data_IF_815825236214
#
_entry.id   IF_815825236214
#
_cell.length_a   1.000
_cell.length_b   1.000
_cell.length_c   1.000
_cell.angle_alpha   90.00
_cell.angle_beta   90.00
_cell.angle_gamma   90.00
#
_symmetry.space_group_name_H-M   'P 1'
#
loop_
_entity.id
_entity.type
_entity.pdbx_description
1 polymer ?
#
# COMPACT_ATOMS: atom_id res chain seq x y z
N UNK A 1 9.06 16.33 12.39
CA UNK A 1 9.77 15.41 10.86
C UNK A 1 9.11 15.87 10.14
N UNK A 2 10.34 15.52 9.10
CA UNK A 2 9.53 15.64 7.78
C UNK A 2 8.69 14.58 7.34
N UNK A 3 6.99 14.82 6.92
CA UNK A 3 6.28 13.55 6.65
C UNK A 3 6.56 12.50 4.99
N UNK A 4 7.90 12.71 4.67
CA UNK A 4 8.45 12.04 3.87
C UNK A 4 9.66 10.70 3.77
N UNK A 5 9.37 10.52 5.41
CA UNK A 5 10.14 8.96 5.89
C UNK A 5 9.28 8.51 6.42
N UNK A 6 9.34 6.88 6.28
CA UNK A 6 9.14 6.04 6.75
C UNK A 6 9.65 5.05 7.50
N UNK A 7 9.20 4.36 8.59
CA UNK A 7 10.21 2.99 9.06
C UNK A 7 11.21 3.62 10.48
N UNK A 8 11.81 2.40 11.33
CA UNK A 8 12.81 2.45 12.23
C UNK A 8 14.11 2.37 11.69
N UNK A 9 14.33 0.85 11.52
CA UNK A 9 15.78 0.45 10.69
C UNK A 9 15.59 0.35 9.57
N UNK A 10 14.10 -0.55 8.80
CA UNK A 10 13.88 -0.64 7.32
C UNK A 10 13.62 0.70 7.15
N UNK A 11 14.07 1.32 6.95
CA UNK A 11 13.92 3.08 6.91
C UNK A 11 13.50 3.92 5.15
N UNK A 12 12.67 4.36 4.96
CA UNK A 12 12.52 4.88 3.50
C UNK A 12 12.14 6.63 3.59
N UNK A 13 12.69 6.73 2.92
CA UNK A 13 12.64 8.62 2.79
C UNK A 13 12.34 8.70 0.90
N UNK A 14 10.82 8.87 0.54
CA UNK A 14 10.19 9.31 -1.00
C UNK A 14 10.60 10.57 -0.96
N UNK A 15 10.92 10.75 -2.55
CA UNK A 15 11.09 12.14 -3.15
C UNK A 15 10.45 12.08 -4.17
N UNK A 16 10.69 13.67 -4.88
CA UNK A 16 9.57 13.59 -6.36
C UNK A 16 7.86 13.80 -6.48
N UNK A 17 8.33 14.24 -7.21
CA UNK A 17 6.58 14.54 -8.04
C UNK A 17 6.07 14.28 -9.27
N UNK A 18 4.66 14.10 -9.44
CA UNK A 18 4.04 13.61 -10.63
C UNK A 18 4.69 13.75 -11.89
N UNK A 19 5.10 15.33 -11.92
CA UNK A 19 5.17 16.44 -13.06
C UNK A 19 6.52 16.39 -12.66
N UNK A 20 7.46 16.53 -11.88
CA UNK A 20 9.22 16.60 -11.91
C UNK A 20 9.65 15.79 -12.68
N UNK A 21 11.07 15.68 -12.87
CA UNK A 21 11.55 14.91 -13.39
C UNK A 21 11.51 13.80 -13.30
N UNK A 22 11.53 13.25 -11.94
CA UNK A 22 11.29 11.39 -11.71
C UNK A 22 10.46 11.57 -9.80
N UNK A 23 10.78 10.04 -9.66
CA UNK A 23 10.06 9.66 -8.09
C UNK A 23 11.36 9.15 -7.88
N UNK A 24 11.34 8.84 -6.58
CA UNK A 24 12.52 8.49 -5.68
C UNK A 24 12.22 8.18 -4.73
N UNK A 25 13.05 6.74 -4.09
CA UNK A 25 13.39 6.36 -2.63
C UNK A 25 14.49 6.07 -2.61
N UNK A 26 14.77 6.64 -1.64
CA UNK A 26 16.61 5.83 -0.72
C UNK A 26 15.87 4.86 0.23
N UNK A 27 16.32 3.22 0.48
CA UNK A 27 15.91 2.84 1.28
C UNK A 27 16.78 2.60 2.21
N UNK A 28 17.21 2.54 3.46
CA UNK A 28 18.21 2.10 4.28
C UNK A 28 17.66 1.00 5.39
N UNK A 29 19.04 0.28 6.25
CA UNK A 29 18.60 -0.66 7.15
C UNK A 29 18.63 -1.88 6.51
N UNK A 30 18.49 -2.08 4.55
CA UNK A 30 18.43 -3.60 4.49
C UNK A 30 19.78 -4.31 4.47
N UNK A 31 19.19 -5.40 5.45
CA UNK A 31 21.02 -6.20 5.89
C UNK A 31 21.60 -6.66 4.38
N UNK A 32 22.81 -6.62 4.45
CA UNK A 32 23.64 -7.26 3.12
C UNK A 32 23.17 -8.41 3.05
N UNK A 33 23.78 -8.93 1.56
CA UNK A 33 24.04 -9.87 1.30
C UNK A 33 22.48 -10.59 0.44
N UNK A 34 21.36 -9.80 0.54
CA UNK A 34 20.01 -10.35 -0.18
C UNK A 34 20.41 -10.35 -1.36
N UNK A 35 19.83 -10.96 -2.44
CA UNK A 35 19.83 -10.95 -4.01
C UNK A 35 18.97 -10.12 -4.42
N UNK A 36 19.48 -8.56 -5.17
CA UNK A 36 18.45 -8.01 -5.61
C UNK A 36 18.77 -7.28 -6.98
N UNK A 37 17.74 -7.28 -7.73
CA UNK A 37 17.92 -6.75 -8.99
C UNK A 37 17.06 -6.21 -9.34
N UNK A 38 16.84 -5.13 -10.68
CA UNK A 38 16.14 -4.22 -11.13
C UNK A 38 14.73 -4.85 -11.52
N UNK A 39 14.69 -6.01 -12.05
CA UNK A 39 14.05 -6.76 -12.75
C UNK A 39 12.77 -7.59 -11.00
N UNK A 40 13.59 -8.19 -9.62
CA UNK A 40 12.74 -7.98 -8.77
C UNK A 40 11.91 -6.65 -8.78
N UNK A 41 11.92 -5.54 -8.23
CA UNK A 41 11.84 -4.47 -8.26
C UNK A 41 10.45 -4.01 -9.77
N UNK A 42 10.96 -4.19 -10.58
CA UNK A 42 9.87 -4.34 -11.93
C UNK A 42 8.98 -4.81 -11.78
N UNK A 43 8.95 -6.14 -11.46
CA UNK A 43 8.02 -7.26 -11.39
C UNK A 43 6.42 -6.41 -10.59
N UNK A 44 6.74 -6.05 -9.43
CA UNK A 44 5.81 -5.07 -8.76
C UNK A 44 5.44 -4.01 -9.24
N UNK A 45 6.23 -2.83 -9.39
CA UNK A 45 6.06 -2.12 -10.17
C UNK A 45 5.50 -1.81 -11.85
N UNK A 46 5.35 -2.82 -12.66
CA UNK A 46 4.81 -3.16 -13.54
C UNK A 46 3.18 -3.72 -13.09
N UNK A 47 3.16 -4.25 -11.73
CA UNK A 47 1.60 -4.46 -11.14
C UNK A 47 0.61 -2.92 -11.01
N UNK A 48 1.35 -1.70 -10.62
CA UNK A 48 1.04 -0.95 -10.23
C UNK A 48 0.97 -0.12 -10.99
N UNK A 49 1.82 0.14 -12.32
CA UNK A 49 1.73 1.21 -13.36
C UNK A 49 -0.06 1.65 -13.87
N UNK A 50 -0.32 2.52 -14.65
CA UNK A 50 -1.07 2.84 -15.41
C UNK A 50 -1.75 2.05 -16.76
N UNK A 51 -2.50 2.20 -17.20
CA UNK A 51 -2.20 1.39 -18.81
C UNK A 51 -3.15 0.02 -19.08
N UNK A 52 -3.07 -0.71 -18.02
CA UNK A 52 -3.05 -1.91 -17.89
C UNK A 52 -4.39 -2.98 -18.21
N UNK A 53 -5.64 -2.40 -18.05
CA UNK A 53 -6.76 -2.60 -18.55
C UNK A 53 -7.96 -1.26 -19.23
N UNK A 54 -9.30 -1.96 -19.38
CA UNK A 54 -10.28 -0.65 -19.49
C UNK A 54 -10.22 0.18 -18.25
N UNK A 55 -10.46 -0.66 -17.38
CA UNK A 55 -10.94 -0.10 -15.86
C UNK A 55 -9.77 1.56 -15.71
N UNK A 56 -8.34 1.73 -16.50
CA UNK A 56 -7.61 1.91 -16.00
C UNK A 56 -7.18 3.50 -16.82
N UNK A 57 -6.52 4.59 -16.47
CA UNK A 57 -6.18 5.84 -17.19
C UNK A 57 -5.43 5.41 -18.41
N UNK A 58 -5.87 5.77 -19.74
CA UNK A 58 -4.96 5.50 -20.81
C UNK A 58 -3.54 6.05 -20.97
N UNK A 59 -2.72 6.45 -19.83
CA UNK A 59 -1.44 6.85 -19.57
C UNK A 59 -0.64 5.53 -20.32
N UNK A 60 0.37 6.08 -20.57
CA UNK A 60 1.63 5.15 -20.49
C UNK A 60 2.40 5.66 -20.32
N UNK A 61 3.37 4.86 -19.45
CA UNK A 61 4.87 5.27 -18.60
C UNK A 61 4.96 3.84 -18.53
N UNK A 62 6.49 3.66 -18.92
CA UNK A 62 7.40 2.30 -18.68
C UNK A 62 7.46 2.12 -16.82
N UNK A 63 7.49 3.40 -16.52
CA UNK A 63 7.90 2.84 -14.90
C UNK A 63 9.15 2.28 -14.44
N UNK A 64 9.98 2.15 -15.48
CA UNK A 64 11.63 1.51 -15.22
C UNK A 64 12.21 2.29 -13.79
N UNK A 65 12.60 1.56 -13.57
CA UNK A 65 13.24 1.34 -12.18
C UNK A 65 14.66 1.22 -12.37
N UNK A 66 15.31 2.19 -12.12
CA UNK A 66 16.94 2.32 -11.82
C UNK A 66 18.02 2.39 -10.26
N UNK A 67 18.47 1.27 -10.30
CA UNK A 67 19.33 1.43 -8.90
C UNK A 67 20.20 1.67 -8.63
N UNK A 68 20.70 2.97 -8.32
CA UNK A 68 21.60 4.00 -8.15
C UNK A 68 22.89 3.76 -7.16
N UNK A 69 22.36 2.64 -6.32
CA UNK A 69 23.22 2.83 -5.18
C UNK A 69 22.92 1.53 -4.27
N UNK A 70 23.72 0.30 -3.43
CA UNK A 70 23.66 -0.19 -2.33
C UNK A 70 23.49 -1.63 -2.59
N UNK A 71 23.94 -1.77 -4.09
CA UNK A 71 24.39 -3.42 -4.42
C UNK A 71 25.53 -3.37 -5.28
N UNK A 72 26.09 -4.51 -5.31
CA UNK A 72 27.08 -4.86 -6.00
C UNK A 72 27.17 -6.34 -6.20
N UNK A 73 27.43 -6.79 -7.16
CA UNK A 73 27.16 -8.32 -8.06
C UNK A 73 25.63 -8.68 -7.30
N UNK A 74 24.54 -8.23 -7.76
CA UNK A 74 23.28 -8.67 -7.74
C UNK A 74 23.09 -9.03 -6.00
N UNK A 75 23.78 -8.31 -5.20
CA UNK A 75 23.41 -8.35 -3.85
C UNK A 75 23.73 -6.83 -3.18
N UNK A 76 22.85 -6.72 -2.15
CA UNK A 76 22.91 -5.36 -1.35
C UNK A 76 23.52 -5.38 -0.46
N UNK A 77 24.21 -4.46 -0.42
CA UNK A 77 25.80 -4.17 0.61
C UNK A 77 25.59 -3.84 1.62
N UNK A 78 24.52 -3.53 2.33
CA UNK A 78 23.89 -2.95 4.16
C UNK A 78 24.54 -1.48 3.93
N UNK A 79 24.24 -0.57 2.80
CA UNK A 79 24.52 0.53 2.51
C UNK A 79 22.80 1.43 2.34
N UNK A 80 22.78 2.29 2.05
CA UNK A 80 21.39 2.88 1.31
C UNK A 80 20.98 2.59 0.02
N UNK A 81 20.51 2.80 -0.47
CA UNK A 81 19.30 1.78 -1.87
C UNK A 81 18.82 2.97 -2.01
N UNK A 82 19.43 3.67 -3.00
CA UNK A 82 18.80 4.80 -3.79
C UNK A 82 18.05 4.19 -5.14
N UNK A 83 17.00 4.42 -5.53
CA UNK A 83 16.03 4.21 -6.83
C UNK A 83 15.61 5.15 -7.11
N UNK A 84 15.24 5.51 -8.60
CA UNK A 84 14.50 6.13 -9.78
C UNK A 84 13.80 5.73 -10.14
N UNK A 85 12.61 6.32 -10.58
CA UNK A 85 12.00 5.93 -11.74
C UNK A 85 11.62 7.63 -12.67
N UNK A 86 12.10 7.67 -14.10
CA UNK A 86 11.89 9.27 -14.99
C UNK A 86 10.31 8.79 -15.06
N UNK A 87 10.35 10.03 -14.98
CA UNK A 87 8.98 10.61 -15.75
C UNK A 87 9.13 11.14 -17.50
N UNK A 88 8.04 10.18 -18.02
CA UNK A 88 8.20 10.47 -19.35
C UNK A 88 7.17 11.34 -20.39
N UNK A 89 5.91 10.96 -19.39
CA UNK A 89 4.36 11.17 -19.78
C UNK A 89 3.72 12.09 -19.21
N UNK A 90 4.44 13.80 -19.28
CA UNK A 90 4.47 15.20 -18.91
C UNK A 90 3.92 16.17 -19.68
N UNK A 91 2.20 15.75 -19.69
CA UNK A 91 1.40 17.07 -19.86
C UNK A 91 0.93 17.58 -19.27
N UNK A 92 1.67 18.65 -19.11
CA UNK A 92 1.58 20.04 -18.10
C UNK A 92 0.54 21.11 -19.00
N UNK A 93 0.09 21.14 -20.06
CA UNK A 93 -0.70 21.73 -20.57
C UNK A 93 -2.39 21.36 -19.96
N UNK A 94 -1.94 20.36 -19.38
CA UNK A 94 -3.72 20.00 -19.66
C UNK A 94 -4.35 19.75 -18.05
N UNK A 95 -3.46 20.99 -17.49
CA UNK A 95 -3.38 21.51 -16.33
C UNK A 95 -3.85 22.91 -16.13
N UNK A 96 -3.45 23.74 -17.14
CA UNK A 96 -3.85 25.42 -16.60
C UNK A 96 -5.25 25.89 -16.43
N UNK A 97 -6.46 24.95 -16.44
CA UNK A 97 -7.79 25.33 -15.96
C UNK A 97 -7.56 25.37 -14.16
N UNK A 98 -6.89 24.14 -13.59
CA UNK A 98 -6.35 23.63 -12.55
C UNK A 98 -6.05 24.65 -11.57
N UNK A 99 -5.42 25.67 -11.87
CA UNK A 99 -4.55 26.65 -11.20
C UNK A 99 -5.59 27.50 -10.67
N UNK A 100 -6.93 28.22 -11.03
CA UNK A 100 -7.69 29.39 -10.84
C UNK A 100 -8.91 28.61 -9.81
N UNK A 101 -8.65 27.15 -9.50
CA UNK A 101 -9.99 26.50 -8.58
C UNK A 101 -9.50 25.48 -8.00
N UNK A 102 -10.41 24.93 -7.15
CA UNK A 102 -9.80 24.22 -5.92
C UNK A 102 -10.62 22.56 -6.14
N UNK A 103 -10.25 22.17 -6.79
CA UNK A 103 -10.90 20.33 -7.06
C UNK A 103 -11.69 19.65 -5.77
N UNK A 104 -12.77 19.36 -6.10
CA UNK A 104 -13.37 18.72 -5.13
C UNK A 104 -12.81 17.58 -4.32
N UNK A 105 -12.57 17.51 -3.41
CA UNK A 105 -11.74 15.76 -2.93
C UNK A 105 -10.36 15.34 -2.96
N UNK A 106 -9.69 16.43 -3.58
CA UNK A 106 -8.30 16.70 -3.78
C UNK A 106 -7.25 17.79 -3.17
N UNK A 107 -6.63 17.45 -2.65
CA UNK A 107 -5.71 18.24 -1.95
C UNK A 107 -5.15 19.83 -2.11
N UNK A 108 -5.79 20.16 -3.05
CA UNK A 108 -5.28 21.50 -3.89
C UNK A 108 -5.43 22.93 -2.86
N UNK A 109 -6.53 22.97 -2.05
CA UNK A 109 -6.77 23.88 -1.03
C UNK A 109 -6.13 23.49 0.10
N UNK A 110 -5.80 22.39 0.46
CA UNK A 110 -4.76 22.00 1.44
C UNK A 110 -3.81 22.06 1.79
N UNK A 111 -2.84 22.38 0.14
CA UNK A 111 -1.58 22.25 -0.42
C UNK A 111 -1.55 24.17 -0.30
N UNK A 112 -2.65 24.86 -0.87
CA UNK A 112 -2.29 26.27 -1.04
C UNK A 112 -2.52 26.74 0.44
N UNK A 113 -3.60 26.39 1.83
CA UNK A 113 -3.58 26.40 2.89
C UNK A 113 -2.03 26.19 3.80
N UNK A 114 -1.68 25.67 3.36
CA UNK A 114 0.00 24.68 4.46
C UNK A 114 0.96 25.57 3.77
N UNK A 115 1.02 25.84 2.63
CA UNK A 115 2.55 26.11 2.01
C UNK A 115 2.68 27.31 1.24
N UNK A 116 1.13 28.27 1.48
CA UNK A 116 1.21 29.07 0.57
C UNK A 116 1.01 29.24 -0.83
N UNK A 117 1.21 28.57 -1.44
CA UNK A 117 1.12 28.54 -2.71
C UNK A 117 1.46 26.54 -3.24
N UNK A 118 0.99 26.10 -4.42
CA UNK A 118 0.90 24.71 -5.20
C UNK A 118 1.76 24.66 -6.33
N UNK A 119 2.12 23.89 -7.09
CA UNK A 119 2.21 23.49 -8.36
C UNK A 119 0.94 22.54 -8.42
N UNK A 120 0.35 23.53 -9.85
CA UNK A 120 -0.83 22.93 -9.76
C UNK A 120 -1.22 22.05 -11.30
N UNK A 121 0.05 21.06 -11.89
CA UNK A 121 0.60 21.36 -12.97
C UNK A 121 0.24 19.25 -12.27
N UNK A 122 -0.92 18.99 -11.32
CA UNK A 122 -1.15 17.88 -11.12
C UNK A 122 -1.30 17.44 -9.67
N UNK A 123 -1.17 16.58 -8.85
CA UNK A 123 -1.32 16.10 -7.36
C UNK A 123 -0.06 15.76 -6.90
N UNK A 124 1.06 16.57 -7.39
CA UNK A 124 2.18 16.59 -6.82
C UNK A 124 2.46 15.57 -5.97
N UNK A 125 2.98 15.78 -4.79
CA UNK A 125 3.33 14.88 -3.46
C UNK A 125 2.33 14.29 -3.12
N UNK A 126 0.85 14.89 -3.36
CA UNK A 126 -0.43 13.58 -2.93
C UNK A 126 -0.81 12.46 -4.22
N UNK A 127 0.11 12.64 -5.38
CA UNK A 127 -0.40 11.80 -6.46
C UNK A 127 -0.48 10.26 -6.13
N UNK A 128 -1.13 9.65 -6.98
CA UNK A 128 -0.94 8.13 -7.08
C UNK A 128 0.50 8.22 -7.57
N UNK A 129 1.17 8.74 -8.25
CA UNK A 129 2.24 8.42 -8.59
C UNK A 129 3.55 8.54 -7.99
N UNK A 130 3.08 9.13 -7.15
CA UNK A 130 4.01 8.47 -5.07
C UNK A 130 4.35 7.08 -4.48
N UNK A 131 3.20 6.49 -5.06
CA UNK A 131 2.88 5.39 -4.81
C UNK A 131 4.39 4.28 -5.44
N UNK A 132 5.02 4.84 -6.72
CA UNK A 132 6.48 3.95 -7.19
C UNK A 132 6.84 4.19 -6.04
N UNK A 133 7.46 5.02 -5.15
CA UNK A 133 8.97 4.83 -4.65
C UNK A 133 8.35 3.81 -3.53
N UNK A 134 6.98 3.74 -2.69
CA UNK A 134 6.79 3.02 -1.83
C UNK A 134 6.87 1.60 -2.64
N UNK A 135 6.46 1.35 -3.68
CA UNK A 135 6.50 -0.25 -4.35
C UNK A 135 7.57 -0.55 -4.30
N UNK A 136 8.65 0.51 -4.85
CA UNK A 136 10.21 -0.01 -5.11
C UNK A 136 10.47 -0.70 -3.91
N UNK A 137 10.41 -0.05 -2.63
CA UNK A 137 10.86 -0.13 -1.25
C UNK A 137 10.58 -1.67 -0.69
N UNK A 138 9.20 -1.46 -0.95
CA UNK A 138 8.11 -2.65 -0.81
C UNK A 138 8.12 -4.38 -1.26
N UNK A 139 9.01 -4.12 -2.10
CA UNK A 139 9.53 -5.01 -3.39
C UNK A 139 10.91 -5.52 -2.64
N UNK A 140 11.74 -4.91 -2.12
CA UNK A 140 13.20 -5.00 -1.17
C UNK A 140 12.38 -5.75 -0.24
N UNK A 141 11.70 -5.30 0.69
CA UNK A 141 11.06 -5.91 2.10
C UNK A 141 10.57 -7.56 1.61
N UNK A 142 9.51 -7.11 0.73
CA UNK A 142 9.03 -8.63 -0.24
C UNK A 142 10.09 -9.86 -0.27
N UNK A 143 11.03 -9.04 -0.90
CA UNK A 143 12.20 -10.47 -1.02
C UNK A 143 12.74 -10.65 0.07
N UNK A 144 13.22 -9.22 1.29
CA UNK A 144 13.28 -10.07 2.54
C UNK A 144 12.59 -11.37 3.11
N UNK A 145 11.31 -11.04 3.18
CA UNK A 145 10.07 -11.56 3.87
C UNK A 145 10.29 -12.62 3.36
N UNK A 146 10.26 -13.12 2.07
CA UNK A 146 10.37 -14.34 1.37
C UNK A 146 11.87 -15.29 1.83
N UNK A 147 12.92 -14.63 1.89
CA UNK A 147 13.98 -15.44 2.61
C UNK A 147 13.96 -15.82 3.89
N UNK A 148 12.82 -15.29 4.79
CA UNK A 148 12.25 -15.93 6.12
C UNK A 148 11.12 -16.56 5.89
N UNK A 149 10.34 -17.17 4.69
CA UNK A 149 9.39 -18.15 4.38
C UNK A 149 8.06 -17.37 4.54
N UNK A 150 8.45 -15.88 5.17
CA UNK A 150 7.07 -14.99 5.08
C UNK A 150 6.42 -14.90 3.88
N UNK A 151 4.96 -14.56 3.76
CA UNK A 151 4.31 -14.86 2.08
C UNK A 151 3.55 -13.52 2.89
N UNK A 152 3.41 -12.47 1.53
CA UNK A 152 2.49 -11.60 1.50
C UNK A 152 1.17 -11.39 0.67
N UNK A 153 0.41 -11.36 0.42
CA UNK A 153 -0.47 -11.04 -0.59
C UNK A 153 -1.58 -10.34 -0.27
N UNK A 154 -1.87 -9.47 -1.68
CA UNK A 154 -3.10 -8.66 -1.45
C UNK A 154 -4.36 -9.09 -2.85
N UNK A 155 -5.64 -8.54 -2.43
CA UNK A 155 -6.63 -8.68 -3.74
C UNK A 155 -7.66 -7.70 -3.81
N UNK A 156 -8.27 -7.40 -3.98
CA UNK A 156 -9.51 -6.98 -4.15
C UNK A 156 -10.57 -7.33 -3.27
N UNK A 157 -10.99 -7.06 -2.13
CA UNK A 157 -12.08 -7.83 -1.61
C UNK A 157 -13.40 -7.44 -1.88
N UNK A 158 -13.73 -5.78 -2.36
CA UNK A 158 -14.40 -5.43 -2.73
C UNK A 158 -14.77 -4.16 -4.01
N UNK A 159 -15.66 -4.18 -4.74
CA UNK A 159 -15.58 -2.91 -5.58
C UNK A 159 -17.56 -2.29 -5.42
N UNK A 160 -17.12 -1.16 -4.55
CA UNK A 160 -18.65 -0.63 -4.39
C UNK A 160 -19.46 -1.34 -3.41
N UNK A 161 -20.37 -2.21 -3.82
CA UNK A 161 -21.23 -2.76 -2.79
C UNK A 161 -21.26 -4.55 -3.42
N UNK A 162 -20.59 -4.80 -4.43
CA UNK A 162 -20.21 -6.00 -5.02
C UNK A 162 -18.57 -6.50 -4.26
N UNK A 163 -19.14 -7.70 -3.32
CA UNK A 163 -17.87 -8.08 -2.24
C UNK A 163 -18.27 -9.61 -2.65
N UNK A 164 -16.63 -10.04 -2.56
CA UNK A 164 -16.19 -11.86 -3.12
C UNK A 164 -17.28 -12.64 -2.02
N UNK A 165 -17.49 -13.54 -2.54
CA UNK A 165 -18.31 -15.15 -1.69
C UNK A 165 -17.46 -15.53 -2.11
N UNK A 166 -17.08 -15.71 -2.50
CA UNK A 166 -15.54 -17.10 -2.67
C UNK A 166 -14.02 -16.71 -2.78
N UNK A 167 -13.17 -17.79 -2.76
CA UNK A 167 -11.78 -17.55 -2.78
C UNK A 167 -10.91 -18.61 -3.71
N UNK A 168 -10.52 -18.10 -4.77
CA UNK A 168 -9.61 -18.61 -5.91
C UNK A 168 -8.20 -17.71 -5.81
N UNK A 169 -7.23 -18.51 -5.23
CA UNK A 169 -5.71 -17.63 -5.57
C UNK A 169 -5.45 -17.27 -7.04
N UNK A 170 -5.85 -18.09 -8.09
CA UNK A 170 -5.59 -18.41 -9.02
C UNK A 170 -6.65 -16.88 -9.91
N UNK A 171 -7.53 -16.57 -9.83
CA UNK A 171 -8.07 -15.64 -10.39
C UNK A 171 -7.81 -14.40 -9.60
N UNK A 172 -7.07 -14.16 -8.94
CA UNK A 172 -6.43 -13.10 -9.04
C UNK A 172 -6.12 -12.21 -9.81
N UNK A 173 -5.18 -13.13 -10.67
CA UNK A 173 -4.20 -12.94 -11.93
C UNK A 173 -4.95 -13.23 -13.17
N UNK A 174 -5.64 -13.66 -13.24
CA UNK A 174 -7.01 -13.69 -14.35
C UNK A 174 -8.25 -12.86 -14.38
N UNK A 175 -7.86 -11.68 -13.65
CA UNK A 175 -9.17 -10.75 -14.04
C UNK A 175 -8.32 -9.10 -13.84
N UNK A 176 -8.88 -8.33 -14.34
CA UNK A 176 -8.70 -6.61 -14.53
C UNK A 176 -8.65 -6.59 -12.98
N UNK A 177 -9.53 -6.98 -12.08
CA UNK A 177 -10.01 -6.59 -10.84
C UNK A 177 -9.60 -6.77 -10.01
N UNK A 178 -8.34 -7.90 -9.98
CA UNK A 178 -7.29 -8.69 -9.33
C UNK A 178 -8.24 -9.50 -8.01
N UNK A 179 -9.76 -9.56 -8.31
CA UNK A 179 -10.15 -10.20 -7.43
C UNK A 179 -10.44 -11.57 -7.41
N UNK A 180 -10.20 -12.29 -6.67
CA UNK A 180 -10.66 -14.12 -6.22
C UNK A 180 -11.33 -14.63 -6.58
N UNK A 181 -12.36 -13.98 -6.81
CA UNK A 181 -13.70 -14.71 -6.99
C UNK A 181 -14.35 -14.39 -8.62
N UNK A 182 -14.65 -14.91 -9.66
CA UNK A 182 -14.81 -14.32 -10.89
C UNK A 182 -15.92 -14.29 -10.97
N UNK A 183 -17.00 -14.45 -10.75
CA UNK A 183 -18.72 -14.02 -10.33
C UNK A 183 -18.46 -12.39 -9.71
N UNK A 184 -17.57 -12.34 -8.81
CA UNK A 184 -17.81 -11.05 -8.20
C UNK A 184 -17.19 -9.80 -9.42
N UNK A 185 -15.95 -10.28 -10.28
CA UNK A 185 -15.22 -9.64 -10.97
C UNK A 185 -15.83 -9.68 -11.93
N UNK A 186 -17.14 -10.33 -12.72
CA UNK A 186 -17.99 -9.99 -13.56
C UNK A 186 -19.10 -8.58 -13.09
N UNK A 187 -19.52 -9.16 -11.96
CA UNK A 187 -20.54 -7.90 -11.70
C UNK A 187 -19.59 -6.52 -11.32
N UNK A 188 -18.54 -6.71 -10.58
CA UNK A 188 -17.92 -5.52 -10.29
C UNK A 188 -17.37 -5.00 -12.15
N UNK A 189 -17.65 -5.33 -13.22
CA UNK A 189 -16.56 -5.07 -14.29
C UNK A 189 -17.96 -4.63 -14.63
N UNK A 190 -19.54 -4.78 -14.51
CA UNK A 190 -20.87 -4.26 -15.00
C UNK A 190 -20.92 -2.84 -14.31
N UNK A 191 -20.83 -2.72 -13.02
CA UNK A 191 -20.70 -1.77 -12.33
C UNK A 191 -19.82 -0.94 -12.49
N UNK A 192 -18.75 -0.91 -12.85
CA UNK A 192 -17.57 0.40 -13.04
C UNK A 192 -18.42 0.42 -14.51
N UNK A 193 -18.62 -0.08 -15.48
CA UNK A 193 -18.87 0.58 -16.77
C UNK A 193 -19.98 0.97 -16.50
N UNK A 194 -21.25 1.11 -15.84
CA UNK A 194 -21.96 1.79 -15.69
C UNK A 194 -22.06 3.24 -15.08
N UNK A 195 -20.71 3.16 -14.13
CA UNK A 195 -20.30 3.96 -13.29
C UNK A 195 -19.46 5.29 -14.59
N UNK A 196 -18.51 4.44 -15.10
CA UNK A 196 -18.24 5.01 -16.95
C UNK A 196 -18.90 6.01 -17.58
N UNK A 197 -19.88 5.41 -17.43
CA UNK A 197 -21.10 5.89 -18.73
C UNK A 197 -21.59 7.31 -17.82
N UNK A 198 -21.78 7.05 -16.71
CA UNK A 198 -22.55 8.09 -15.75
C UNK A 198 -21.35 9.28 -15.78
N UNK A 199 -20.21 8.76 -15.63
CA UNK A 199 -18.82 10.05 -15.76
C UNK A 199 -18.78 9.54 -14.23
N UNK A 200 -18.76 8.89 -13.41
CA UNK A 200 -18.78 8.76 -12.21
C UNK A 200 -17.58 8.09 -11.60
N UNK A 201 -16.89 7.46 -10.34
CA UNK A 201 -16.06 6.63 -10.19
C UNK A 201 -16.49 5.71 -8.40
N UNK A 202 -15.72 4.68 -8.38
CA UNK A 202 -16.02 4.16 -7.32
C UNK A 202 -15.03 3.32 -6.30
N UNK A 203 -15.33 3.15 -5.43
CA UNK A 203 -14.58 3.00 -4.55
C UNK A 203 -14.25 1.42 -3.99
N UNK A 204 -13.74 0.89 -3.15
CA UNK A 204 -13.50 -0.25 -2.94
C UNK A 204 -12.44 -0.61 -1.84
N UNK A 205 -12.70 -2.07 -1.19
CA UNK A 205 -11.80 -2.03 -0.45
C UNK A 205 -10.18 -3.59 -0.91
N UNK A 206 -9.31 -3.56 -0.44
CA UNK A 206 -8.44 -4.25 -0.69
C UNK A 206 -8.34 -4.86 0.58
N UNK A 207 -7.93 -6.20 0.68
CA UNK A 207 -7.32 -7.04 1.77
C UNK A 207 -6.32 -7.69 1.37
N UNK A 208 -5.58 -7.65 2.40
CA UNK A 208 -4.07 -8.31 2.75
C UNK A 208 -3.83 -9.16 3.77
N UNK A 209 -3.28 -10.31 3.17
CA UNK A 209 -3.35 -11.19 4.11
C UNK A 209 -1.24 -11.90 4.21
N UNK A 210 -1.25 -11.77 5.44
CA UNK A 210 0.45 -12.65 5.52
C UNK A 210 0.44 -13.83 6.12
N UNK A 211 0.99 -14.64 5.88
CA UNK A 211 1.03 -16.25 5.79
C UNK A 211 2.46 -16.14 6.56
N UNK A 212 2.43 -16.87 7.57
CA UNK A 212 4.05 -17.56 7.92
C UNK A 212 4.54 -16.68 9.22
N UNK A 213 3.43 -15.40 9.30
CA UNK A 213 4.64 -14.60 10.32
C UNK A 213 4.82 -15.15 11.61
N UNK A 214 5.89 -15.09 12.15
CA UNK A 214 6.07 -15.85 13.38
C UNK A 214 5.47 -14.88 14.15
N UNK A 215 4.95 -15.58 15.66
CA UNK A 215 4.99 -15.13 17.03
C UNK A 215 5.76 -14.38 17.84
N UNK A 216 5.38 -13.34 18.44
CA UNK A 216 6.35 -12.54 18.94
C UNK A 216 7.32 -10.83 18.25
N UNK A 217 6.59 -10.71 16.86
CA UNK A 217 6.69 -9.44 16.24
C UNK A 217 6.02 -8.19 16.41
N UNK A 218 6.59 -7.24 16.75
CA UNK A 218 5.96 -5.87 17.06
C UNK A 218 6.32 -5.81 18.83
N UNK A 219 5.43 -4.51 19.25
CA UNK A 219 5.82 -4.18 20.24
C UNK A 219 4.16 -3.97 20.75
N UNK A 220 4.43 -3.54 22.39
CA UNK A 220 3.09 -2.98 22.65
C UNK A 220 3.20 -1.37 22.89
N UNK A 221 1.51 -1.30 23.56
CA UNK A 221 1.72 0.34 23.69
C UNK A 221 1.39 1.13 22.14
N UNK A 222 2.34 2.24 21.83
CA UNK A 222 2.08 3.12 20.80
C UNK A 222 2.65 2.55 19.56
N UNK A 223 4.07 1.32 19.46
CA UNK A 223 4.39 0.61 18.45
C UNK A 223 3.89 -0.33 18.07
N UNK A 224 2.82 -0.75 18.41
CA UNK A 224 1.77 -2.15 18.42
C UNK A 224 1.57 -2.18 16.53
N UNK A 225 2.20 -3.53 16.14
CA UNK A 225 2.07 -3.92 14.89
C UNK A 225 0.91 -3.62 13.86
N UNK A 226 -0.79 -3.81 14.68
CA UNK A 226 -1.51 -3.32 14.02
C UNK A 226 -1.82 -1.61 14.18
N UNK A 227 -0.92 -0.64 14.76
CA UNK A 227 -0.70 1.00 14.66
C UNK A 227 -0.55 1.06 13.78
N UNK A 228 0.91 0.60 13.34
CA UNK A 228 1.77 0.56 12.63
C UNK A 228 1.06 0.61 11.13
N UNK A 229 0.54 -0.83 11.02
CA UNK A 229 0.23 -1.26 9.54
C UNK A 229 -1.23 0.04 9.19
N UNK A 230 -1.94 -0.13 10.21
CA UNK A 230 -2.61 1.29 10.22
C UNK A 230 -2.65 2.76 9.69
N UNK A 231 -0.96 3.18 10.36
CA UNK A 231 -0.29 4.00 10.03
C UNK A 231 0.28 3.59 8.43
N UNK A 232 0.59 2.80 8.48
CA UNK A 232 1.41 2.30 6.83
C UNK A 232 0.08 3.23 5.83
N UNK A 233 -1.34 1.94 5.75
CA UNK A 233 -2.20 2.21 4.68
C UNK A 233 -2.89 3.10 4.96
N UNK A 234 -3.04 4.04 6.09
CA UNK A 234 -4.08 5.27 5.87
C UNK A 234 -2.91 6.38 5.47
N UNK A 235 -1.66 6.00 5.28
CA UNK A 235 -1.10 6.99 4.45
C UNK A 235 -0.66 6.98 3.05
N UNK A 236 -1.67 5.65 2.29
CA UNK A 236 -2.00 5.59 0.99
C UNK A 236 -3.09 6.50 0.71
N UNK A 237 -2.71 7.33 -0.82
CA UNK A 237 -3.82 8.06 -1.05
C UNK A 237 -5.19 7.20 -1.48
N UNK A 238 -6.16 8.03 -1.23
CA UNK A 238 -7.30 7.88 -1.03
C UNK A 238 -8.17 6.50 -0.18
N UNK A 239 -6.79 6.09 0.77
CA UNK A 239 -7.75 5.24 1.87
C UNK A 239 -8.12 6.10 3.15
N UNK A 240 -9.28 5.58 3.40
CA UNK A 240 -10.13 6.30 4.99
C UNK A 240 -10.70 5.66 5.92
N UNK A 241 -10.30 4.06 5.42
CA UNK A 241 -10.39 3.29 6.74
C UNK A 241 -9.31 2.15 6.67
N UNK A 242 -9.04 1.58 7.62
CA UNK A 242 -8.33 0.22 8.12
C UNK A 242 -9.01 -0.53 8.88
N UNK A 243 -8.64 -1.68 8.66
CA UNK A 243 -9.31 -3.09 9.62
C UNK A 243 -8.35 -4.13 9.75
N UNK A 244 -8.41 -4.26 10.90
CA UNK A 244 -7.72 -5.38 11.27
C UNK A 244 -8.40 -6.57 12.11
N UNK A 245 -8.09 -7.99 11.21
CA UNK A 245 -9.12 -9.36 11.35
C UNK A 245 -10.72 -8.65 10.95
N UNK A 246 -11.75 -9.23 12.20
CA UNK A 246 -12.51 -8.72 11.63
C UNK A 246 -12.96 -6.92 12.25
N UNK A 247 -12.35 -6.20 12.26
CA UNK A 247 -12.45 -5.10 11.80
C UNK A 247 -13.63 -4.41 12.89
N UNK A 248 -15.13 -3.90 12.34
CA UNK A 248 -15.88 -3.16 12.87
C UNK A 248 -16.77 -4.15 13.29
N UNK A 249 -16.56 -5.03 12.50
CA UNK A 249 -17.91 -7.04 13.24
C UNK A 249 -17.37 -7.08 14.63
N UNK A 250 -16.42 -6.70 14.99
CA UNK A 250 -16.13 -6.83 16.73
C UNK A 250 -17.24 -5.74 17.80
N UNK A 251 -17.43 -4.95 17.07
CA UNK A 251 -18.29 -4.00 18.41
C UNK A 251 -19.83 -4.43 18.29
N UNK A 252 -20.16 -5.49 17.64
CA UNK A 252 -21.64 -5.85 18.13
C UNK A 252 -21.59 -7.72 18.25
N UNK A 253 -20.04 -7.86 18.82
CA UNK A 253 -19.62 -9.26 19.16
C UNK A 253 -19.47 -9.53 20.58
N UNK A 254 -19.80 -10.55 21.03
CA UNK A 254 -19.60 -10.59 22.37
C UNK A 254 -18.03 -11.50 22.82
N UNK A 255 -17.51 -11.24 24.09
CA UNK A 255 -16.30 -11.77 24.21
C UNK A 255 -16.56 -13.30 24.31
N UNK A 256 -17.18 -14.27 24.13
CA UNK A 256 -17.55 -15.53 24.28
C UNK A 256 -17.45 -15.90 22.56
N UNK A 257 -17.82 -14.94 22.02
CA UNK A 257 -17.67 -15.12 20.08
C UNK A 257 -16.81 -14.55 19.23
N UNK A 258 -15.66 -13.92 20.09
CA UNK A 258 -15.02 -12.82 19.83
C UNK A 258 -13.54 -13.45 20.12
N UNK A 259 -13.39 -14.10 21.70
CA UNK A 259 -12.38 -14.87 21.45
C UNK A 259 -11.96 -15.86 20.80
N UNK A 260 -10.56 -15.70 20.43
CA UNK A 260 -9.69 -16.72 19.89
C UNK A 260 -9.02 -17.88 20.62
N UNK A 261 -9.52 -19.04 20.94
CA UNK A 261 -9.00 -19.92 21.87
C UNK A 261 -7.87 -20.65 21.03
N UNK A 262 -7.09 -20.40 22.00
CA UNK A 262 -5.64 -21.57 22.06
C UNK A 262 -6.02 -22.79 21.98
N UNK A 263 -5.20 -23.49 21.12
CA UNK A 263 -5.63 -24.86 20.62
C UNK A 263 -3.70 -25.87 20.93
N UNK A 264 -3.63 -26.69 21.18
CA UNK A 264 -2.22 -27.51 21.26
C UNK A 264 -2.73 -28.73 19.95
N UNK A 265 -1.90 -29.11 19.30
CA UNK A 265 -1.83 -29.62 18.05
C UNK A 265 -1.19 -30.95 19.16
N UNK A 266 -1.34 -32.00 18.16
CA UNK A 266 -0.67 -33.56 18.83
C UNK A 266 0.77 -33.32 18.47
N UNK A 267 1.14 -32.21 17.59
CA UNK A 267 2.93 -32.38 17.48
C UNK A 267 3.25 -31.37 18.54
N UNK A 268 2.99 -30.85 19.37
CA UNK A 268 2.43 -30.15 20.51
C UNK A 268 3.12 -28.21 20.48
N UNK A 269 2.51 -28.26 18.69
CA UNK A 269 2.42 -26.55 18.00
C UNK A 269 0.87 -25.78 18.95
N UNK A 270 1.13 -25.01 18.85
CA UNK A 270 0.25 -24.06 19.55
C UNK A 270 -0.40 -23.31 18.49
N UNK A 271 -1.64 -23.45 18.08
CA UNK A 271 -2.41 -22.57 17.49
C UNK A 271 -3.98 -22.09 17.98
N UNK A 272 -4.41 -20.73 17.31
CA UNK A 272 -5.78 -20.49 17.13
C UNK A 272 -7.01 -21.46 16.54
N UNK A 273 -8.26 -21.61 16.80
CA UNK A 273 -8.97 -21.98 16.57
C UNK A 273 -9.71 -21.08 15.51
N UNK A 274 -9.81 -20.16 16.02
CA UNK A 274 -10.70 -18.73 15.23
C UNK A 274 -9.30 -18.02 14.56
N UNK A 275 -9.75 -16.46 14.16
CA UNK A 275 -8.96 -15.89 13.83
C UNK A 275 -9.30 -14.05 13.56
N UNK A 276 -10.23 -13.78 14.92
CA UNK A 276 -11.29 -12.67 15.13
C UNK A 276 -10.09 -11.74 15.41
N UNK A 277 -9.03 -11.77 15.62
CA UNK A 277 -7.82 -10.99 15.81
C UNK A 277 -6.87 -10.22 14.93
N UNK A 278 -7.02 -11.06 14.24
CA UNK A 278 -6.44 -11.26 12.54
C UNK A 278 -4.37 -11.09 12.80
N UNK A 279 -4.36 -12.10 13.92
CA UNK A 279 -3.51 -12.48 13.58
C UNK A 279 -1.92 -11.43 14.74
N UNK A 280 -2.95 -10.99 15.64
CA UNK A 280 -2.24 -9.29 16.79
C UNK A 280 -2.77 -9.65 17.91
N UNK A 281 -2.33 -9.97 18.79
CA UNK A 281 -3.13 -9.59 19.95
C UNK A 281 -1.79 -9.04 21.09
N UNK A 282 -2.29 -7.69 21.69
CA UNK A 282 -1.91 -6.46 21.96
C UNK A 282 -0.46 -6.06 21.83
N UNK A 283 -0.45 -5.94 20.11
CA UNK A 283 0.03 -5.23 19.49
C UNK A 283 1.90 -5.80 19.10
N UNK A 284 1.16 -7.39 18.99
CA UNK A 284 2.49 -8.55 18.54
C UNK A 284 1.97 -9.15 18.39
N UNK A 285 2.23 -10.07 17.15
CA UNK A 285 2.00 -11.24 16.20
C UNK A 285 1.92 -12.35 16.91
N UNK A 286 1.10 -13.13 16.79
CA UNK A 286 0.83 -14.36 17.58
C UNK A 286 0.90 -15.45 16.90
N UNK A 287 1.04 -15.80 15.39
CA UNK A 287 2.09 -16.54 14.87
C UNK A 287 0.19 -17.44 13.35
N UNK A 288 -0.45 -16.78 13.86
CA UNK A 288 -1.62 -16.84 13.14
C UNK A 288 -1.35 -15.80 11.32
N UNK A 289 -2.05 -16.20 10.82
CA UNK A 289 -2.22 -15.12 9.58
C UNK A 289 -2.60 -13.89 10.25
N UNK A 290 -1.86 -12.88 9.35
CA UNK A 290 -2.09 -11.26 9.95
C UNK A 290 -2.85 -10.92 8.39
N UNK A 291 -4.28 -10.22 8.75
CA UNK A 291 -4.90 -10.12 8.32
C UNK A 291 -5.71 -8.37 8.41
N UNK A 292 -5.30 -7.73 7.23
CA UNK A 292 -5.72 -6.36 7.25
C UNK A 292 -6.33 -5.88 5.83
N UNK A 293 -6.87 -5.18 6.08
CA UNK A 293 -8.32 -4.40 5.09
C UNK A 293 -7.93 -2.69 5.24
N UNK A 294 -8.17 -2.29 3.84
CA UNK A 294 -8.11 -1.00 3.49
C UNK A 294 -8.74 -0.53 2.31
N UNK A 295 -9.45 0.37 3.16
CA UNK A 295 -10.80 0.78 2.29
C UNK A 295 -10.59 2.18 1.69
N UNK A 296 -11.02 2.41 -0.01
CA UNK A 296 -10.24 3.56 -0.46
C UNK A 296 -11.69 4.11 -1.49
N UNK A 297 -11.50 5.25 -0.97
CA UNK A 297 -12.83 6.01 -1.30
C UNK A 297 -12.52 6.27 -2.98
N UNK A 298 -14.09 6.77 -3.31
CA UNK A 298 -13.85 6.91 -5.21
C UNK A 298 -12.78 8.23 -5.29
N UNK A 299 -12.43 8.00 -7.00
CA UNK A 299 -11.35 8.97 -7.27
C UNK A 299 -12.13 10.03 -7.62
N UNK A 300 -11.64 11.17 -7.39
CA UNK A 300 -12.37 12.80 -6.68
C UNK A 300 -12.68 13.41 -8.08
N UNK A 301 -11.65 13.03 -8.96
CA UNK A 301 -11.57 13.08 -10.15
C UNK A 301 -12.93 12.94 -11.35
N UNK A 302 -14.10 13.39 -11.30
CA UNK A 302 -14.40 12.83 -12.43
C UNK A 302 -15.48 13.66 -13.17
N UNK A 303 -15.92 13.16 -14.46
CA UNK A 303 -16.08 14.21 -15.07
C UNK A 303 -17.42 14.86 -15.51
N UNK A 304 -18.24 14.38 -14.36
CA UNK A 304 -19.47 15.48 -14.01
C UNK A 304 -19.53 16.62 -13.04
N UNK A 305 -20.44 17.33 -13.56
CA UNK A 305 -21.03 18.49 -12.92
C UNK A 305 -20.58 18.42 -11.02
N UNK A 306 -19.31 19.25 -11.13
CA UNK A 306 -19.01 19.46 -9.34
C UNK A 306 -19.57 20.57 -9.15
N UNK A 307 -20.01 21.26 -8.10
CA UNK A 307 -19.63 22.26 -7.00
C UNK A 307 -18.16 22.79 -6.14
N UNK A 308 -17.44 24.08 -6.43
CA UNK A 308 -16.62 24.37 -5.51
C UNK A 308 -15.98 25.93 -5.74
N UNK A 309 -15.17 26.20 -5.29
CA UNK A 309 -15.10 27.76 -5.17
C UNK A 309 -13.57 28.06 -6.38
N UNK A 310 -13.58 29.12 -6.94
CA UNK A 310 -11.86 29.60 -7.25
C UNK A 310 -11.19 30.29 -6.41
N UNK A 311 -10.11 30.89 -6.93
CA UNK A 311 -9.29 31.37 -6.05
C UNK A 311 -9.63 32.52 -5.14
N UNK A 312 -10.55 33.31 -5.82
CA UNK A 312 -10.87 34.59 -5.63
C UNK A 312 -12.30 34.36 -4.51
N UNK A 313 -12.62 33.11 -4.27
CA UNK A 313 -13.70 32.65 -3.05
C UNK A 313 -14.93 32.94 -3.56
N UNK A 314 -15.37 32.22 -5.06
CA UNK A 314 -16.69 32.60 -5.44
C UNK A 314 -16.94 31.14 -5.76
N UNK A 315 -17.99 31.12 -5.82
CA UNK A 315 -18.68 29.69 -5.80
C UNK A 315 -19.12 29.69 -7.57
N UNK A 316 -18.59 27.88 -7.97
CA UNK A 316 -18.14 27.95 -9.29
C UNK A 316 -19.06 26.15 -9.52
N UNK A 317 -19.23 25.84 -10.75
CA UNK A 317 -19.31 24.70 -11.01
C UNK A 317 -18.26 24.63 -12.08
N UNK A 318 -17.92 22.86 -11.70
CA UNK A 318 -16.85 22.82 -13.20
C UNK A 318 -17.06 21.32 -13.14
N UNK A 319 -16.40 21.23 -14.36
CA UNK A 319 -16.40 19.96 -14.87
C UNK A 319 -14.61 19.31 -14.92
N UNK A 320 -14.39 18.83 -14.47
CA UNK A 320 -12.58 17.81 -14.49
C UNK A 320 -12.50 17.29 -15.89
N UNK A 321 -12.45 17.90 -17.03
CA UNK A 321 -11.28 17.54 -18.27
C UNK A 321 -10.16 16.84 -17.96
N UNK A 322 -10.20 15.48 -18.64
CA UNK A 322 -8.87 14.99 -18.22
C UNK A 322 -8.64 13.29 -18.33
N UNK A 323 -7.73 11.99 -18.35
CA UNK A 323 -7.82 11.32 -18.41
C UNK A 323 -8.22 10.73 -16.32
N UNK A 324 -8.80 10.19 -16.08
CA UNK A 324 -8.87 9.88 -14.68
C UNK A 324 -9.50 8.05 -14.80
N UNK A 325 -8.58 7.38 -13.14
CA UNK A 325 -9.44 6.42 -13.19
C UNK A 325 -10.51 6.44 -12.78
N UNK A 326 -11.73 5.27 -13.34
CA UNK A 326 -13.15 5.33 -12.58
C UNK A 326 -12.75 4.33 -11.31
N UNK A 327 -12.00 3.46 -11.16
CA UNK A 327 -11.57 2.64 -9.79
C UNK A 327 -9.78 3.11 -9.76
N UNK A 328 -9.43 2.94 -8.64
CA UNK A 328 -8.07 2.99 -7.99
C UNK A 328 -8.00 1.90 -7.37
N UNK A 329 -8.87 0.96 -7.06
CA UNK A 329 -8.31 -0.53 -6.01
C UNK A 329 -7.33 -1.20 -6.68
N UNK A 330 -7.76 -1.83 -8.04
CA UNK A 330 -7.02 -2.91 -8.49
C UNK A 330 -5.56 -2.58 -8.85
N UNK A 331 -5.29 -1.13 -9.10
CA UNK A 331 -4.15 -0.79 -8.83
C UNK A 331 -3.51 -0.35 -7.52
N UNK A 332 -4.52 -0.03 -6.30
CA UNK A 332 -3.59 -0.52 -5.28
C UNK A 332 -3.29 -1.52 -4.48
N UNK A 333 -3.43 -2.78 -4.78
CA UNK A 333 -3.54 -4.27 -4.52
C UNK A 333 -1.88 -4.03 -4.02
N UNK A 334 -1.04 -3.89 -5.09
CA UNK A 334 0.34 -4.00 -4.86
C UNK A 334 0.67 -3.15 -3.88
N UNK A 335 0.20 -1.81 -4.23
CA UNK A 335 0.44 -0.76 -2.81
C UNK A 335 0.16 -0.77 -1.59
N UNK A 336 -0.80 -1.55 -1.09
CA UNK A 336 -0.82 -2.30 -0.08
C UNK A 336 -0.03 -3.62 0.22
N UNK A 337 0.33 -4.16 -0.75
CA UNK A 337 0.99 -5.65 -0.52
C UNK A 337 2.05 -4.72 0.11
N UNK A 338 2.98 -4.13 -0.27
CA UNK A 338 4.37 -3.25 -0.07
C UNK A 338 4.22 -2.48 1.13
N UNK A 339 3.11 -1.74 1.48
CA UNK A 339 3.51 -1.33 2.45
C UNK A 339 3.42 -1.77 3.71
N UNK A 340 2.30 -3.27 3.66
CA UNK A 340 2.30 -4.23 4.54
C UNK A 340 3.80 -4.54 5.01
N UNK A 341 4.23 -5.07 3.86
CA UNK A 341 5.65 -6.03 3.83
C UNK A 341 6.64 -4.71 4.35
N UNK A 342 6.70 -3.58 4.21
CA UNK A 342 7.64 -2.23 4.93
C UNK A 342 7.14 -2.37 6.34
N UNK A 343 6.06 -2.74 6.93
CA UNK A 343 5.95 -2.47 8.92
C UNK A 343 6.40 -3.34 9.27
N UNK A 344 6.26 -5.09 8.13
CA UNK A 344 6.55 -6.29 8.81
C UNK A 344 8.49 -6.31 8.51
N UNK A 345 8.65 -6.06 7.93
CA UNK A 345 10.20 -5.99 7.69
C UNK A 345 10.93 -5.15 8.57
N UNK A 346 10.48 -3.79 8.89
CA UNK A 346 10.74 -2.97 9.97
C UNK A 346 10.68 -3.49 11.20
N UNK A 347 9.66 -4.17 11.82
CA UNK A 347 8.95 -4.72 13.34
C UNK A 347 9.80 -6.13 13.19
N UNK A 348 10.26 -6.50 12.29
CA UNK A 348 11.39 -7.85 12.17
C UNK A 348 12.77 -7.34 12.78
N UNK A 349 13.75 -6.65 12.23
CA UNK A 349 14.32 -5.99 12.27
C UNK A 349 14.39 -5.52 13.62
N UNK A 350 13.57 -4.12 14.02
CA UNK A 350 13.66 -3.63 15.67
C UNK A 350 13.61 -4.64 16.63
N UNK A 351 12.41 -6.31 16.49
CA UNK A 351 12.67 -6.80 17.42
C UNK A 351 14.02 -8.00 17.27
N UNK A 352 14.76 -8.16 16.58
CA UNK A 352 16.13 -8.70 16.59
C UNK A 352 16.70 -9.21 17.81
N UNK A 353 16.85 -7.80 18.74
CA UNK A 353 17.16 -7.89 19.35
C UNK A 353 16.28 -7.87 21.51
N UNK A 354 15.45 -8.25 21.08
CA UNK A 354 14.07 -8.11 21.82
C UNK A 354 14.47 -9.28 23.37
N UNK A 355 15.21 -9.93 22.48
CA UNK A 355 15.58 -11.46 23.49
C UNK A 355 17.30 -11.45 23.83
N UNK A 356 17.33 -11.54 24.64
CA UNK A 356 18.97 -11.88 25.26
C UNK A 356 19.47 -12.63 24.36
N UNK A 357 18.74 -14.39 24.20
CA UNK A 357 19.30 -15.34 23.62
C UNK A 357 19.34 -14.73 22.13
N UNK A 358 18.69 -14.14 21.12
CA UNK A 358 19.22 -13.24 20.09
C UNK A 358 20.43 -12.81 20.25
N UNK A 359 20.56 -11.95 21.28
CA UNK A 359 21.51 -11.04 21.30
C UNK A 359 23.36 -11.73 21.27
N UNK A 360 23.05 -12.81 22.37
CA UNK A 360 23.91 -13.81 22.26
C UNK A 360 24.44 -14.87 21.08
N UNK A 361 23.29 -15.63 20.32
CA UNK A 361 23.54 -15.91 18.94
C UNK A 361 24.31 -15.47 18.19
N UNK A 362 24.33 -13.87 18.32
CA UNK A 362 25.17 -13.09 16.95
C UNK A 362 26.38 -12.66 17.69
N UNK A 363 26.46 -12.32 19.36
CA UNK A 363 27.72 -11.32 19.23
C UNK A 363 28.55 -12.60 20.48
N UNK A 364 28.24 -13.54 21.31
CA UNK A 364 28.87 -14.19 22.18
C UNK A 364 30.25 -14.70 21.30
N UNK A 365 31.25 -14.59 21.85
CA UNK A 365 32.16 -15.14 21.26
C UNK A 365 31.80 -16.64 21.72
N UNK A 366 32.34 -17.65 20.87
CA UNK A 366 32.72 -19.12 21.14
C UNK A 366 33.29 -19.71 22.15
N UNK A 367 33.08 -20.13 23.28
CA UNK A 367 33.94 -20.63 24.31
C UNK A 367 34.84 -21.95 23.37
N UNK A 368 36.63 -21.43 23.83
CA UNK A 368 37.41 -21.83 22.67
C UNK A 368 37.66 -23.05 23.45
#
# INVERSE_FOLDING_TARGET
MAGSSFGTIFRLTTWGESHGKGVGVVVDGVPAGLSLSEEDIQFYLDRRKPGQNRFTTKRKESDTVQILSGTFEGKTTGTPISMVVWNEDQHSKDYSDIASYYRPGHADYTFDAKYGFRDYRGGGRSSGRETIARVAAGAIALKMLSELGITVSAYTRSIGDVEIQSFDAVEIANNALNMPDAEAAEKASELLTKAMAEKNSVGGVVECVVHHMPAGVGDPVFEKLDANLAKALVSIGAVKGVEIGDGFSVCIATGLTNNDAFHVNADGSIVKLTNHAGGILGGISDGSDIVVRAGFKPTPSVAASQQTINKDGENIAIEIKGRHDPIVVARAVVVVECMTALVLADALLVGMSAKLDNVKKVWALDEK
#
